data_IF_510273603426
#
_entry.id   IF_510273603426
#
_cell.length_a   1.000
_cell.length_b   1.000
_cell.length_c   1.000
_cell.angle_alpha   90.00
_cell.angle_beta   90.00
_cell.angle_gamma   90.00
#
_symmetry.space_group_name_H-M   'P 1'
#
loop_
_entity.id
_entity.type
_entity.pdbx_description
1 polymer ?
#
# COMPACT_ATOMS: atom_id res chain seq x y z
N UNK A 1 -26.59 -34.53 17.86
CA UNK A 1 -25.43 -34.33 18.69
C UNK A 1 -24.30 -34.37 17.48
N UNK A 2 -24.24 -33.17 16.40
CA UNK A 2 -22.98 -33.20 15.50
C UNK A 2 -21.94 -33.37 16.32
N UNK A 3 -21.26 -34.12 15.48
CA UNK A 3 -19.48 -33.42 16.52
C UNK A 3 -19.10 -32.02 16.03
N UNK A 4 -19.47 -31.26 17.08
CA UNK A 4 -18.38 -29.94 16.77
C UNK A 4 -17.43 -29.86 16.34
N UNK A 5 -17.11 -29.77 15.04
CA UNK A 5 -16.11 -29.21 13.72
C UNK A 5 -14.80 -28.41 14.69
N UNK A 6 -13.92 -29.14 15.96
CA UNK A 6 -12.89 -28.55 16.22
C UNK A 6 -11.71 -27.51 15.31
N UNK A 7 -12.08 -26.42 14.90
CA UNK A 7 -11.57 -25.61 14.21
C UNK A 7 -10.18 -25.57 14.81
N UNK A 8 -9.03 -26.31 14.39
CA UNK A 8 -7.59 -26.44 15.17
C UNK A 8 -6.83 -25.07 14.75
N UNK A 9 -6.82 -24.37 16.12
CA UNK A 9 -5.57 -23.49 15.82
C UNK A 9 -4.46 -23.60 15.46
N UNK A 10 -3.79 -22.61 14.65
CA UNK A 10 -2.85 -22.71 13.91
C UNK A 10 -1.83 -22.58 15.26
N UNK A 11 -0.54 -23.91 15.09
CA UNK A 11 0.28 -23.65 16.40
C UNK A 11 1.33 -22.66 16.21
N UNK A 12 2.34 -22.54 17.22
CA UNK A 12 3.66 -21.59 17.21
C UNK A 12 4.44 -22.07 16.43
N UNK A 13 4.61 -21.49 15.05
CA UNK A 13 5.98 -21.96 14.00
C UNK A 13 7.44 -21.59 14.94
N UNK A 14 8.72 -22.39 14.85
CA UNK A 14 9.74 -23.08 15.48
C UNK A 14 10.54 -21.62 14.78
N UNK A 15 11.58 -20.96 15.01
CA UNK A 15 12.67 -20.39 14.45
C UNK A 15 12.31 -20.72 13.16
N UNK A 16 12.91 -19.96 11.68
CA UNK A 16 13.41 -20.35 10.81
C UNK A 16 14.41 -21.19 10.68
N UNK A 17 15.02 -20.91 11.03
CA UNK A 17 16.88 -21.59 11.32
C UNK A 17 16.59 -22.65 12.11
N UNK A 18 15.76 -23.08 13.23
CA UNK A 18 15.46 -24.07 13.84
C UNK A 18 14.32 -25.55 13.02
N UNK A 19 14.03 -25.05 11.79
CA UNK A 19 13.48 -26.15 10.97
C UNK A 19 14.14 -27.00 10.32
N UNK A 20 13.88 -28.20 10.05
CA UNK A 20 13.87 -29.01 9.41
C UNK A 20 14.09 -28.94 7.99
N UNK A 21 15.51 -29.06 7.55
CA UNK A 21 15.41 -28.54 5.82
C UNK A 21 14.20 -29.28 5.34
N UNK A 22 14.17 -30.57 5.52
CA UNK A 22 12.96 -31.23 4.46
C UNK A 22 11.89 -29.96 4.71
N UNK A 23 11.97 -29.32 5.54
CA UNK A 23 10.45 -28.59 5.80
C UNK A 23 10.58 -27.12 5.66
N UNK A 24 11.66 -26.87 5.80
CA UNK A 24 11.83 -25.42 4.99
C UNK A 24 11.00 -24.56 3.54
N UNK A 25 11.64 -25.79 2.52
CA UNK A 25 10.93 -25.79 1.28
C UNK A 25 8.81 -24.81 1.81
N UNK A 26 8.56 -25.59 2.88
CA UNK A 26 6.92 -25.11 3.24
C UNK A 26 6.95 -23.95 3.82
N UNK A 27 8.02 -23.37 4.37
CA UNK A 27 8.03 -21.66 4.78
C UNK A 27 7.48 -20.79 4.29
N UNK A 28 7.04 -20.01 4.01
CA UNK A 28 6.45 -18.71 3.72
C UNK A 28 6.75 -17.28 4.85
N UNK A 29 7.03 -16.42 3.89
CA UNK A 29 7.38 -15.29 4.88
C UNK A 29 6.57 -13.80 3.89
N UNK A 30 5.27 -13.56 4.90
CA UNK A 30 4.52 -12.75 4.41
C UNK A 30 4.31 -11.09 4.93
N UNK A 31 3.73 -10.01 4.12
CA UNK A 31 4.41 -8.83 4.37
C UNK A 31 2.68 -8.25 3.68
N UNK A 32 2.33 -7.18 4.06
CA UNK A 32 1.07 -6.24 3.17
C UNK A 32 1.30 -5.13 3.79
N UNK A 33 1.68 -3.72 2.54
CA UNK A 33 1.73 -2.52 2.41
C UNK A 33 0.83 -2.21 2.34
N UNK A 34 0.46 -0.37 2.41
CA UNK A 34 -0.44 0.38 1.91
C UNK A 34 0.56 1.66 1.51
N UNK A 35 -0.18 2.14 0.39
CA UNK A 35 0.25 3.63 -0.12
C UNK A 35 -0.60 4.10 -0.74
N UNK A 36 -0.67 6.02 -0.48
CA UNK A 36 -1.87 6.55 -1.34
C UNK A 36 -0.61 6.79 -2.67
N UNK A 37 -1.15 6.95 -3.53
CA UNK A 37 -0.54 7.05 -4.86
C UNK A 37 -1.48 7.94 -6.13
N UNK A 38 -0.99 9.41 -5.79
CA UNK A 38 -1.53 9.98 -6.14
C UNK A 38 -2.95 10.43 -5.63
N UNK A 39 -3.99 10.32 -6.04
CA UNK A 39 -5.22 10.57 -4.83
C UNK A 39 -6.12 8.74 -5.15
N UNK A 40 -5.48 8.20 -5.53
CA UNK A 40 -5.68 6.30 -4.77
C UNK A 40 -4.99 5.95 -4.11
N UNK A 41 -5.25 5.23 -3.22
CA UNK A 41 -4.93 4.30 -1.37
C UNK A 41 -4.55 3.22 -2.75
N UNK A 42 -3.40 2.69 -2.54
CA UNK A 42 -3.36 1.01 -2.96
C UNK A 42 -2.62 0.11 -2.00
N UNK A 43 -2.69 -1.03 -2.26
CA UNK A 43 -2.31 -1.72 -1.55
C UNK A 43 -1.50 -3.16 -2.44
N UNK A 44 -0.54 -3.82 -1.59
CA UNK A 44 0.33 -4.66 -1.97
C UNK A 44 0.67 -5.76 -0.63
N UNK A 45 0.14 -6.82 -1.23
CA UNK A 45 0.79 -8.35 -0.23
C UNK A 45 1.33 -8.68 -1.11
N UNK A 46 2.61 -9.60 -0.56
CA UNK A 46 3.82 -10.29 -0.86
C UNK A 46 4.13 -11.42 -0.42
N UNK A 47 4.49 -12.50 -0.74
CA UNK A 47 5.01 -13.81 -0.40
C UNK A 47 6.32 -13.96 -0.85
N UNK A 48 7.42 -14.34 0.35
CA UNK A 48 8.70 -14.51 -0.34
C UNK A 48 9.07 -15.97 0.41
N UNK A 49 9.32 -16.75 -0.55
CA UNK A 49 10.12 -18.37 -0.39
C UNK A 49 11.12 -18.64 -0.31
N UNK A 50 12.04 -18.33 0.89
CA UNK A 50 13.28 -18.54 1.32
C UNK A 50 14.22 -19.65 0.82
N UNK A 51 13.63 -20.35 0.37
CA UNK A 51 14.18 -21.92 -0.52
C UNK A 51 14.27 -21.49 -2.15
N UNK A 52 13.10 -21.10 -2.43
CA UNK A 52 13.07 -20.63 -4.39
C UNK A 52 13.21 -19.52 -4.25
N UNK A 53 13.83 -18.36 -3.39
CA UNK A 53 14.13 -17.24 -3.42
C UNK A 53 13.23 -16.54 -4.74
N UNK A 54 12.15 -16.85 -4.45
CA UNK A 54 11.09 -16.31 -5.47
C UNK A 54 9.90 -15.32 -4.33
N UNK A 55 9.35 -14.17 -4.98
CA UNK A 55 8.39 -13.67 -4.15
C UNK A 55 7.20 -13.54 -5.38
N UNK A 56 6.24 -13.97 -4.47
CA UNK A 56 4.75 -14.03 -5.06
C UNK A 56 4.25 -12.58 -4.51
N UNK A 57 3.48 -11.46 -5.38
CA UNK A 57 2.44 -10.34 -4.74
C UNK A 57 1.55 -10.20 -5.59
N UNK A 58 0.30 -9.87 -4.53
CA UNK A 58 -0.99 -9.22 -5.32
C UNK A 58 -1.24 -7.55 -5.06
N UNK A 59 -1.90 -6.71 -5.67
CA UNK A 59 -2.01 -5.25 -5.33
C UNK A 59 -3.62 -5.12 -6.20
N UNK A 60 -3.46 -4.58 -5.38
CA UNK A 60 -5.21 -3.10 -5.78
C UNK A 60 -5.16 -2.28 -4.87
N UNK A 61 -6.43 -1.22 -5.51
CA UNK A 61 -6.63 -0.22 -4.82
C UNK A 61 -8.15 0.10 -3.79
N UNK A 62 -8.07 0.81 -3.00
CA UNK A 62 -8.70 1.38 -2.32
C UNK A 62 -9.09 0.59 -0.54
N UNK A 63 -7.79 -0.20 0.02
CA UNK A 63 -7.73 -0.87 1.00
C UNK A 63 -6.80 -0.42 1.89
N UNK A 64 -6.36 -0.97 2.86
CA UNK A 64 -5.48 -0.96 3.90
C UNK A 64 -4.22 -0.88 4.05
N UNK A 65 -3.20 -1.18 5.08
CA UNK A 65 -1.74 -2.19 5.23
C UNK A 65 -2.70 -3.38 5.49
N UNK A 66 -3.47 -3.26 6.83
CA UNK A 66 -3.93 -4.32 7.32
C UNK A 66 -4.49 -5.43 6.13
N UNK A 67 -5.56 -4.64 5.21
CA UNK A 67 -6.16 -5.86 3.91
C UNK A 67 -4.98 -6.61 3.17
N UNK A 68 -4.09 -5.69 3.32
CA UNK A 68 -2.78 -6.38 2.52
C UNK A 68 -2.08 -7.42 3.47
N UNK A 69 -2.04 -7.22 5.09
CA UNK A 69 -1.49 -8.29 5.64
C UNK A 69 -2.06 -9.67 5.53
N UNK A 70 -3.78 -9.66 5.31
CA UNK A 70 -4.41 -10.97 5.09
C UNK A 70 -4.41 -11.15 3.92
N UNK A 71 -4.52 -10.43 3.00
CA UNK A 71 -4.03 -10.68 1.52
C UNK A 71 -3.03 -11.77 1.17
N UNK A 72 -1.77 -11.13 2.42
CA UNK A 72 -0.96 -11.92 2.16
C UNK A 72 -1.00 -13.40 2.86
N UNK A 73 -2.03 -13.72 3.92
CA UNK A 73 -2.15 -15.20 3.92
C UNK A 73 -2.65 -15.75 2.64
N UNK A 74 -4.22 -15.15 2.43
CA UNK A 74 -4.73 -15.54 1.42
C UNK A 74 -3.53 -15.98 0.05
N UNK A 75 -2.74 -15.57 -0.27
CA UNK A 75 -1.77 -15.87 -1.35
C UNK A 75 -0.80 -17.17 -0.71
N UNK A 76 -0.07 -16.96 0.49
CA UNK A 76 0.66 -18.16 0.94
C UNK A 76 -0.03 -19.34 0.97
N UNK A 77 -1.60 -19.43 1.61
CA UNK A 77 -2.62 -20.73 1.53
C UNK A 77 -3.31 -20.89 -0.17
N UNK A 78 -3.06 -20.07 -0.97
CA UNK A 78 -3.03 -20.64 -2.33
C UNK A 78 -1.65 -21.24 -3.27
N UNK A 79 -1.17 -20.84 -2.69
CA UNK A 79 0.77 -21.55 -3.16
C UNK A 79 0.76 -22.70 -2.10
N UNK A 80 0.21 -22.95 -1.23
CA UNK A 80 0.34 -24.25 -0.71
C UNK A 80 -0.53 -25.12 -0.97
N UNK A 81 -1.94 -25.12 -1.26
CA UNK A 81 -2.30 -25.65 -2.04
C UNK A 81 -2.60 -26.13 -3.40
N UNK A 82 -1.69 -25.04 -4.29
CA UNK A 82 -1.50 -25.16 -5.61
C UNK A 82 -0.54 -26.34 -6.08
N UNK A 83 0.37 -26.00 -4.55
CA UNK A 83 1.82 -26.80 -4.58
C UNK A 83 1.46 -28.29 -3.89
N UNK A 84 0.47 -28.58 -3.48
CA UNK A 84 -0.10 -29.44 -2.54
C UNK A 84 0.41 -29.79 -1.28
N UNK A 85 1.22 -28.89 -0.83
CA UNK A 85 1.97 -28.90 0.57
C UNK A 85 1.17 -29.62 1.35
N UNK A 86 2.09 -30.56 2.42
CA UNK A 86 0.95 -30.90 3.71
C UNK A 86 1.34 -30.51 4.94
N UNK A 87 2.04 -28.93 4.92
CA UNK A 87 2.04 -28.07 5.93
C UNK A 87 2.65 -26.85 5.31
N UNK A 88 2.04 -25.79 6.17
CA UNK A 88 2.74 -24.95 6.11
C UNK A 88 2.76 -24.03 6.85
N UNK A 89 4.37 -23.17 7.17
CA UNK A 89 4.78 -22.17 8.20
C UNK A 89 4.71 -21.18 7.65
N UNK A 90 4.25 -20.36 8.45
CA UNK A 90 3.89 -18.86 7.98
C UNK A 90 4.45 -17.99 9.13
N UNK A 91 5.20 -17.15 8.55
CA UNK A 91 6.03 -16.12 9.05
C UNK A 91 5.93 -14.64 8.70
N UNK A 92 4.79 -14.16 9.83
CA UNK A 92 4.64 -12.43 9.80
C UNK A 92 4.69 -11.37 9.89
N UNK A 93 4.90 -10.32 10.47
CA UNK A 93 5.18 -9.17 10.97
C UNK A 93 3.96 -9.02 11.49
N UNK A 94 2.87 -9.24 11.25
CA UNK A 94 1.50 -8.62 12.05
C UNK A 94 1.10 -9.15 13.05
N UNK A 95 1.07 -8.73 14.21
CA UNK A 95 0.97 -9.37 15.52
C UNK A 95 -1.18 -10.07 15.12
N UNK A 96 -1.84 -9.05 14.12
CA UNK A 96 -3.20 -9.30 13.99
C UNK A 96 -3.21 -10.46 12.72
N UNK A 97 -2.27 -10.87 12.55
CA UNK A 97 -2.64 -12.04 11.79
C UNK A 97 -2.19 -13.19 12.43
N UNK A 98 -1.29 -12.77 13.55
CA UNK A 98 -0.34 -13.81 14.13
C UNK A 98 -1.60 -14.25 14.97
N UNK A 99 -2.31 -13.29 16.03
CA UNK A 99 -3.68 -13.39 17.06
C UNK A 99 -4.83 -14.38 16.43
N UNK A 100 -4.87 -13.40 15.09
CA UNK A 100 -6.08 -14.67 14.99
C UNK A 100 -5.73 -15.68 14.02
N UNK A 101 -4.90 -16.08 13.85
CA UNK A 101 -4.89 -17.26 13.51
C UNK A 101 -3.99 -18.57 14.59
N UNK A 102 -3.72 -17.73 15.71
CA UNK A 102 -3.68 -18.65 17.12
C UNK A 102 -4.76 -18.71 18.14
N UNK A 103 -5.85 -17.97 17.82
CA UNK A 103 -6.79 -18.08 18.21
C UNK A 103 -8.20 -17.48 17.91
N UNK A 104 -8.32 -15.97 17.30
CA UNK A 104 -9.32 -14.81 17.38
C UNK A 104 -10.53 -15.75 15.94
N UNK A 105 -9.86 -16.85 15.14
CA UNK A 105 -10.67 -17.16 14.17
C UNK A 105 -11.78 -18.11 14.95
N UNK A 106 -10.83 -19.07 16.00
CA UNK A 106 -11.99 -20.06 16.83
C UNK A 106 -13.18 -19.08 17.58
N UNK A 107 -13.15 -18.01 18.05
CA UNK A 107 -13.66 -17.57 18.35
C UNK A 107 -15.16 -16.42 17.61
N UNK A 108 -14.10 -16.15 16.59
CA UNK A 108 -15.20 -15.08 15.44
C UNK A 108 -16.25 -15.84 14.92
N UNK A 109 -16.00 -17.83 14.86
CA UNK A 109 -16.33 -18.67 14.20
C UNK A 109 -17.26 -19.20 15.19
N UNK A 110 -17.54 -19.07 16.19
CA UNK A 110 -18.63 -19.61 17.63
C UNK A 110 -19.42 -18.33 17.65
N UNK A 111 -18.54 -17.16 17.65
CA UNK A 111 -19.56 -15.75 17.91
C UNK A 111 -20.21 -15.45 15.88
N UNK A 112 -20.16 -15.99 15.45
CA UNK A 112 -20.97 -16.25 13.63
C UNK A 112 -20.54 -15.06 13.02
N UNK A 113 -18.77 -14.83 13.05
CA UNK A 113 -18.77 -13.86 12.65
C UNK A 113 -18.80 -12.28 12.58
N UNK A 114 -19.37 -12.09 14.32
CA UNK A 114 -19.86 -10.95 14.59
C UNK A 114 -19.31 -10.15 16.01
N UNK A 115 -18.96 -9.32 16.12
CA UNK A 115 -18.73 -8.92 17.36
C UNK A 115 -19.65 -7.41 17.75
N UNK A 116 -20.36 -7.34 19.29
CA UNK A 116 -21.54 -6.78 19.14
C UNK A 116 -22.56 -6.33 18.53
N UNK A 117 -22.62 -7.30 17.31
CA UNK A 117 -24.09 -7.21 16.72
C UNK A 117 -23.62 -6.82 14.86
N UNK A 118 -22.13 -6.65 14.86
CA UNK A 118 -21.63 -5.97 13.95
C UNK A 118 -20.74 -7.21 13.59
N UNK A 119 -21.22 -7.40 11.93
CA UNK A 119 -19.69 -8.48 11.52
C UNK A 119 -17.96 -7.57 11.84
N UNK A 120 -16.82 -8.35 11.88
CA UNK A 120 -15.97 -8.61 12.02
C UNK A 120 -15.44 -7.81 10.49
N UNK A 121 -14.37 -7.20 10.61
CA UNK A 121 -13.81 -6.31 9.70
C UNK A 121 -13.45 -7.77 8.71
N UNK A 122 -13.17 -7.16 7.43
CA UNK A 122 -12.59 -8.28 6.63
C UNK A 122 -13.50 -9.75 6.57
N UNK A 123 -14.46 -9.53 7.50
CA UNK A 123 -15.03 -10.94 7.26
C UNK A 123 -15.59 -12.21 6.30
N UNK A 124 -15.18 -11.79 4.76
CA UNK A 124 -15.40 -12.70 4.10
C UNK A 124 -14.04 -13.14 4.16
N UNK A 125 -13.07 -12.75 4.29
CA UNK A 125 -11.56 -13.17 4.07
C UNK A 125 -11.18 -13.99 5.10
N UNK A 126 -11.42 -13.83 6.13
CA UNK A 126 -11.00 -14.68 7.49
C UNK A 126 -11.83 -15.47 7.76
N UNK A 127 -13.27 -15.92 6.59
CA UNK A 127 -14.11 -17.41 6.54
C UNK A 127 -13.38 -17.44 5.68
N UNK A 128 -12.68 -17.56 4.23
CA UNK A 128 -12.01 -17.87 3.50
C UNK A 128 -10.96 -18.79 4.35
N UNK A 129 -10.09 -17.87 4.95
CA UNK A 129 -8.69 -18.33 5.54
C UNK A 129 -9.03 -19.42 6.63
N UNK A 130 -10.59 -19.33 7.39
CA UNK A 130 -10.63 -20.61 8.41
C UNK A 130 -11.19 -22.09 7.58
N UNK A 131 -11.85 -21.79 6.79
CA UNK A 131 -12.21 -22.90 5.92
C UNK A 131 -10.85 -23.83 5.24
N UNK A 132 -9.75 -23.05 4.65
CA UNK A 132 -9.00 -23.44 4.56
C UNK A 132 -7.59 -24.15 5.30
N UNK A 133 -7.59 -23.49 6.73
CA UNK A 133 -6.75 -23.68 7.47
C UNK A 133 -7.50 -25.10 8.16
N UNK A 134 -8.85 -25.67 7.97
CA UNK A 134 -9.44 -27.15 8.64
C UNK A 134 -8.70 -28.08 7.05
N UNK A 135 -7.97 -27.71 6.48
CA UNK A 135 -7.48 -28.65 5.05
C UNK A 135 -6.32 -28.94 5.48
N UNK A 136 -5.49 -27.89 5.62
CA UNK A 136 -4.08 -27.78 5.98
C UNK A 136 -3.14 -27.29 7.00
N UNK A 137 -2.18 -28.35 7.49
CA UNK A 137 -1.26 -27.54 8.99
C UNK A 137 -0.66 -26.27 8.27
N UNK A 138 -0.86 -25.47 9.26
CA UNK A 138 -0.53 -24.51 9.31
C UNK A 138 -0.05 -24.03 10.45
N UNK A 139 1.56 -23.87 10.83
CA UNK A 139 1.96 -23.42 12.23
C UNK A 139 2.47 -21.62 11.89
N UNK A 140 2.27 -21.20 12.91
CA UNK A 140 2.46 -19.57 12.29
C UNK A 140 3.38 -18.66 13.65
N UNK A 141 4.31 -17.82 13.01
CA UNK A 141 5.17 -17.11 13.91
C UNK A 141 4.78 -15.80 13.78
N UNK A 142 5.10 -14.84 14.67
CA UNK A 142 5.05 -13.84 14.40
C UNK A 142 6.58 -13.06 14.25
N UNK A 143 7.42 -12.36 13.76
CA UNK A 143 8.86 -11.77 13.37
C UNK A 143 8.76 -10.90 13.65
N UNK A 144 9.79 -10.01 14.36
CA UNK A 144 9.92 -8.59 15.17
C UNK A 144 10.48 -8.15 13.85
N UNK A 145 9.77 -7.05 13.52
CA UNK A 145 10.27 -6.38 12.50
C UNK A 145 11.37 -5.17 13.16
N UNK A 146 11.72 -5.08 13.82
CA UNK A 146 12.64 -4.41 14.43
C UNK A 146 13.73 -4.43 15.26
N UNK A 147 14.59 -5.45 14.23
CA UNK A 147 15.77 -5.62 14.87
C UNK A 147 16.70 -4.88 14.31
N UNK A 148 17.49 -4.36 15.12
CA UNK A 148 18.73 -4.09 14.27
C UNK A 148 19.94 -4.38 13.72
N UNK A 149 20.34 -3.83 12.65
CA UNK A 149 21.11 -4.92 11.55
C UNK A 149 22.24 -5.27 12.31
N UNK A 150 22.65 -5.15 12.65
CA UNK A 150 23.65 -5.72 14.17
C UNK A 150 23.55 -7.21 14.09
N UNK A 151 22.13 -7.93 14.85
CA UNK A 151 21.42 -8.48 15.24
C UNK A 151 20.50 -9.69 14.01
N UNK A 152 20.77 -8.81 12.92
CA UNK A 152 19.76 -9.25 11.67
C UNK A 152 19.81 -11.27 12.11
N UNK A 153 19.12 -11.77 11.86
CA UNK A 153 18.78 -13.52 11.94
C UNK A 153 18.49 -13.72 10.69
N UNK A 154 19.14 -14.84 10.33
CA UNK A 154 17.99 -15.32 8.66
C UNK A 154 16.78 -14.95 8.75
N UNK A 155 15.67 -15.32 9.50
CA UNK A 155 14.39 -14.77 9.73
C UNK A 155 14.45 -13.25 9.30
N UNK A 156 14.76 -12.06 9.53
CA UNK A 156 15.07 -10.55 9.79
C UNK A 156 15.65 -10.41 8.05
N UNK A 157 16.58 -10.97 7.31
CA UNK A 157 16.80 -11.34 5.98
C UNK A 157 15.70 -11.59 5.30
N UNK A 158 15.11 -12.58 5.74
CA UNK A 158 13.89 -13.14 4.69
C UNK A 158 12.52 -12.09 4.84
N UNK A 159 12.59 -11.47 6.05
CA UNK A 159 11.15 -10.59 6.07
C UNK A 159 11.63 -9.17 5.59
N UNK A 160 12.88 -9.17 5.79
CA UNK A 160 13.05 -7.51 4.81
C UNK A 160 12.88 -7.82 3.23
N UNK A 161 13.33 -9.12 2.70
CA UNK A 161 13.01 -9.58 1.05
C UNK A 161 11.27 -9.12 1.26
N UNK A 162 10.46 -9.69 2.39
CA UNK A 162 9.21 -10.01 1.68
C UNK A 162 8.74 -8.65 1.69
N UNK A 163 9.57 -7.43 2.78
CA UNK A 163 9.11 -6.27 2.61
C UNK A 163 9.58 -5.84 1.43
N UNK A 164 10.22 -5.83 0.82
CA UNK A 164 11.18 -5.24 -0.06
C UNK A 164 9.71 -5.22 -1.12
N UNK A 165 9.52 -6.78 -1.41
CA UNK A 165 8.60 -7.34 -2.33
C UNK A 165 6.68 -6.79 -1.91
N UNK A 166 6.62 -6.56 -0.55
CA UNK A 166 5.38 -5.87 -0.54
C UNK A 166 5.01 -4.00 -0.38
N UNK A 167 6.30 -3.85 -0.79
CA UNK A 167 6.80 -2.32 -1.05
C UNK A 167 5.86 -1.91 -2.25
N UNK A 168 4.81 -1.53 -2.40
CA UNK A 168 4.51 -0.67 -3.74
C UNK A 168 5.42 0.46 -3.87
N UNK A 169 5.75 0.16 -5.21
CA UNK A 169 6.98 1.24 -5.76
C UNK A 169 6.45 2.06 -6.16
N UNK A 170 6.58 3.18 -5.00
CA UNK A 170 6.38 4.76 -6.17
C UNK A 170 6.97 5.00 -7.24
N UNK A 171 6.41 4.69 -8.67
CA UNK A 171 6.73 4.96 -9.56
C UNK A 171 7.26 6.15 -9.96
N UNK A 172 8.62 6.41 -9.43
CA UNK A 172 9.68 7.53 -9.99
C UNK A 172 8.94 8.74 -8.79
N UNK A 173 9.60 9.29 -7.78
CA UNK A 173 8.61 10.39 -7.41
C UNK A 173 8.50 11.26 -8.19
N UNK A 174 6.73 11.33 -8.59
CA UNK A 174 6.47 12.18 -9.86
C UNK A 174 7.41 13.52 -9.87
N UNK A 175 7.88 13.76 -10.48
CA UNK A 175 8.58 15.24 -10.66
C UNK A 175 7.64 15.53 -11.71
N UNK A 176 6.88 15.09 -12.43
CA UNK A 176 5.48 15.64 -12.89
C UNK A 176 4.38 16.09 -11.65
N UNK A 177 4.23 15.00 -10.15
CA UNK A 177 3.14 15.76 -9.38
C UNK A 177 4.09 17.21 -9.18
N UNK A 178 5.04 17.58 -8.06
CA UNK A 178 5.74 18.44 -7.84
C UNK A 178 5.84 19.54 -8.82
N UNK A 179 6.12 19.18 -9.77
CA UNK A 179 5.54 20.32 -11.11
C UNK A 179 4.01 20.32 -11.59
N UNK A 180 2.93 19.54 -11.30
CA UNK A 180 2.01 19.82 -11.66
C UNK A 180 1.49 20.64 -10.22
N UNK A 181 2.45 20.69 -9.22
CA UNK A 181 1.80 21.23 -7.86
C UNK A 181 1.93 22.42 -7.93
N UNK A 182 3.34 22.98 -7.91
CA UNK A 182 4.03 24.08 -8.91
C UNK A 182 3.17 24.96 -9.47
N UNK A 183 2.98 24.26 -10.38
CA UNK A 183 1.82 24.99 -11.70
C UNK A 183 0.70 25.00 -11.21
N UNK A 184 0.17 24.30 -10.70
CA UNK A 184 -1.55 24.53 -9.86
C UNK A 184 -1.46 26.12 -8.77
N UNK A 185 -0.51 26.02 -7.97
CA UNK A 185 -0.10 27.12 -7.65
C UNK A 185 0.26 28.19 -8.26
N UNK A 186 0.88 28.12 -9.12
CA UNK A 186 1.29 29.19 -10.08
C UNK A 186 0.27 29.40 -11.03
N UNK A 187 -0.32 29.21 -11.38
CA UNK A 187 -1.79 29.14 -12.11
C UNK A 187 -3.00 30.11 -11.00
N UNK A 188 -3.28 29.27 -9.86
CA UNK A 188 -3.80 30.17 -8.65
C UNK A 188 -3.46 31.56 -8.53
N UNK A 189 -1.87 31.33 -8.26
CA UNK A 189 -1.18 32.75 -7.79
C UNK A 189 -1.69 34.23 -9.27
N UNK A 190 -1.39 33.27 -10.34
CA UNK A 190 -1.87 34.32 -11.39
C UNK A 190 -2.90 34.70 -11.84
N UNK A 191 -4.08 33.98 -11.56
CA UNK A 191 -5.57 34.40 -11.74
C UNK A 191 -5.97 35.08 -10.44
N UNK A 192 -5.54 34.97 -9.16
CA UNK A 192 -5.67 36.07 -8.31
C UNK A 192 -4.64 37.14 -8.11
N UNK A 193 -3.65 37.24 -8.90
CA UNK A 193 -3.26 38.36 -8.87
C UNK A 193 -3.91 39.33 -10.15
N UNK A 194 -4.72 39.22 -10.74
CA UNK A 194 -5.57 39.51 -11.89
C UNK A 194 -5.06 40.10 -12.85
N UNK A 195 -3.88 38.72 -13.65
CA UNK A 195 -3.49 38.25 -14.82
C UNK A 195 -2.57 39.69 -15.21
N UNK A 196 -1.83 40.38 -14.11
CA UNK A 196 -0.98 41.21 -14.33
C UNK A 196 0.23 41.23 -14.83
N UNK A 197 0.64 39.66 -14.95
CA UNK A 197 2.09 39.04 -15.56
C UNK A 197 2.63 38.76 -14.70
N UNK A 198 3.93 38.49 -14.83
CA UNK A 198 4.94 37.46 -14.25
C UNK A 198 5.14 38.37 -12.52
N UNK A 199 5.51 39.57 -12.92
CA UNK A 199 5.51 40.17 -11.32
C UNK A 199 5.02 40.45 -10.23
N UNK A 200 3.46 40.69 -10.92
CA UNK A 200 2.46 40.57 -10.25
C UNK A 200 2.29 39.14 -9.10
N UNK A 201 2.41 38.18 -10.27
CA UNK A 201 2.20 37.10 -9.73
C UNK A 201 3.69 36.16 -8.70
N UNK A 202 4.70 36.87 -9.52
CA UNK A 202 5.67 36.80 -8.39
C UNK A 202 5.49 37.33 -6.73
N UNK A 203 5.06 38.28 -6.81
CA UNK A 203 4.67 40.03 -5.71
C UNK A 203 4.11 38.69 -4.85
N UNK A 204 2.40 38.17 -5.28
CA UNK A 204 1.65 37.40 -4.45
C UNK A 204 2.01 36.72 -4.04
N UNK A 205 2.85 35.63 -4.42
CA UNK A 205 3.15 34.37 -4.02
C UNK A 205 4.52 34.41 -3.04
N UNK A 206 5.35 35.31 -3.09
CA UNK A 206 6.45 35.74 -2.18
C UNK A 206 5.83 36.64 -0.39
N UNK A 207 4.96 37.38 -0.85
CA UNK A 207 4.00 38.32 0.36
C UNK A 207 3.37 36.73 1.00
N UNK A 208 2.89 35.59 0.61
CA UNK A 208 2.13 34.34 1.35
C UNK A 208 3.41 33.38 1.93
N UNK A 209 4.84 33.40 1.54
CA UNK A 209 5.90 32.69 2.00
C UNK A 209 6.26 31.45 1.19
N UNK A 210 5.18 31.28 -0.53
CA UNK A 210 4.91 30.23 -0.77
C UNK A 210 6.59 30.51 -1.73
N UNK A 211 6.95 29.04 -2.10
CA UNK A 211 8.60 29.45 -3.37
C UNK A 211 7.43 28.61 -4.44
N UNK A 212 8.12 29.06 -5.25
CA UNK A 212 7.25 29.01 -6.67
C UNK A 212 8.64 29.31 -7.32
N UNK A 213 8.95 28.16 -8.35
CA UNK A 213 10.17 28.79 -9.43
C UNK A 213 9.55 29.27 -10.50
N UNK A 214 10.04 30.23 -11.10
CA UNK A 214 10.17 31.56 -12.15
C UNK A 214 9.75 31.04 -13.32
N UNK A 215 10.03 29.85 -13.32
CA UNK A 215 9.80 29.10 -14.88
C UNK A 215 8.29 28.60 -14.98
N UNK A 216 8.05 28.19 -13.83
CA UNK A 216 6.61 27.43 -13.26
C UNK A 216 5.72 28.86 -13.70
N UNK A 217 6.22 29.80 -13.05
CA UNK A 217 5.55 31.19 -13.17
C UNK A 217 4.88 31.82 -14.98
N UNK A 218 6.02 31.63 -15.77
CA UNK A 218 6.24 31.97 -17.10
C UNK A 218 5.26 31.17 -17.88
N UNK A 219 5.88 29.79 -17.58
CA UNK A 219 4.56 28.36 -18.17
C UNK A 219 3.42 28.92 -18.37
N UNK A 220 2.78 28.95 -16.83
CA UNK A 220 1.52 29.46 -16.21
C UNK A 220 0.78 30.67 -17.34
N UNK A 221 1.86 31.71 -16.95
CA UNK A 221 0.88 32.96 -17.85
C UNK A 221 0.97 32.77 -19.49
N UNK A 222 2.22 32.09 -20.26
CA UNK A 222 2.47 31.99 -21.73
C UNK A 222 0.97 30.65 -21.80
N UNK A 223 0.68 29.81 -21.15
CA UNK A 223 -0.93 29.02 -21.49
C UNK A 223 -1.72 29.61 -20.95
N UNK A 224 -2.08 31.19 -20.60
CA UNK A 224 -3.38 31.62 -19.97
C UNK A 224 -4.23 32.14 -21.54
N UNK A 225 -5.30 31.71 -21.78
CA UNK A 225 -6.47 32.07 -22.35
C UNK A 225 -6.53 33.65 -22.99
N UNK A 226 -6.58 33.95 -20.91
CA UNK A 226 -7.51 35.59 -20.54
C UNK A 226 -5.74 36.56 -21.03
N UNK A 227 -4.79 36.14 -20.66
CA UNK A 227 -3.39 36.91 -20.82
C UNK A 227 -3.47 36.84 -22.45
N UNK A 228 -3.57 35.54 -23.66
CA UNK A 228 -3.49 35.63 -24.76
C UNK A 228 -4.52 36.64 -25.42
N UNK A 229 -5.85 36.84 -24.88
CA UNK A 229 -7.24 37.44 -25.40
C UNK A 229 -6.67 39.03 -25.32
N UNK A 230 -6.21 39.43 -23.72
CA UNK A 230 -5.64 40.73 -23.66
C UNK A 230 -4.40 40.93 -24.77
N UNK A 231 -3.44 40.44 -24.83
CA UNK A 231 -2.40 40.37 -25.54
C UNK A 231 -3.21 40.42 -26.78
N UNK A 232 -4.03 40.03 -27.45
CA UNK A 232 -4.33 40.27 -28.77
C UNK A 232 -5.48 41.30 -28.87
N UNK A 233 -6.06 41.66 -27.84
CA UNK A 233 -7.28 43.22 -27.94
C UNK A 233 -6.33 44.05 -28.02
N UNK A 234 -4.88 44.10 -27.24
CA UNK A 234 -4.17 45.23 -27.07
C UNK A 234 -3.54 45.26 -28.74
N UNK A 235 -3.49 44.36 -29.09
CA UNK A 235 -2.36 44.82 -30.59
C UNK A 235 -3.78 45.21 -31.97
N UNK A 236 -4.85 44.92 -31.71
CA UNK A 236 -5.95 45.50 -32.44
C UNK A 236 -6.14 46.94 -31.55
N UNK A 237 -5.72 47.88 -32.18
CA UNK A 237 -6.09 48.83 -32.16
C UNK A 237 -7.74 49.38 -32.68
N UNK A 238 -8.30 50.42 -32.01
CA UNK A 238 -9.73 50.59 -32.46
C UNK A 238 -9.24 51.49 -33.75
N UNK A 239 -9.72 51.49 -35.11
CA UNK A 239 -9.46 52.18 -36.18
C UNK A 239 -10.85 52.90 -35.95
N UNK A 240 -10.67 54.30 -34.98
CA UNK A 240 -11.64 55.14 -35.29
C UNK A 240 -11.65 55.31 -36.69
N UNK A 241 -12.79 55.61 -37.55
CA UNK A 241 -13.30 56.04 -38.54
C UNK A 241 -14.29 57.54 -38.06
N UNK A 242 -13.77 58.81 -38.31
CA UNK A 242 -15.24 59.61 -39.05
C UNK A 242 -15.78 60.69 -38.21
N UNK A 243 -15.38 61.55 -38.09
CA UNK A 243 -16.10 62.83 -37.83
C UNK A 243 -15.40 64.56 -37.87
#
# INVERSE_FOLDING_TARGET
MSPEEEVTCAEEAPPYNQLPENEKPYALFTDGSCHIVGKHQRWKAAVWSPTRRVAEAAEGEGESSQFAEVKAIQLALDIAEREKWPMLYLYTVSWMVANALWGWLQQWKRSNWQHRGKPIWAAPLWQDIAVRLEKLVVKVRHVDAHVPKSRATEEHQNNQQVDQAAKIEEAQVDLDWQRKGELFIARWAHDTSGHQGRDATYRWVHVRRVDLTMDAISQVIHQCETCAAIKQAKQVKPLWYGG
#
